data_IF_048976296738
#
_entry.id   IF_048976296738
#
_cell.length_a   1.000
_cell.length_b   1.000
_cell.length_c   1.000
_cell.angle_alpha   90.00
_cell.angle_beta   90.00
_cell.angle_gamma   90.00
#
_symmetry.space_group_name_H-M   'P 1'
#
loop_
_entity.id
_entity.type
_entity.pdbx_description
1 polymer ?
#
# COMPACT_ATOMS: atom_id res chain seq x y z
N UNK A 1 2.42 -36.32 -30.40
CA UNK A 1 1.55 -35.33 -29.05
C UNK A 1 2.48 -34.06 -29.21
N UNK A 2 1.91 -32.87 -29.74
CA UNK A 2 2.24 -31.93 -29.08
C UNK A 2 1.69 -31.39 -28.50
N UNK A 3 2.57 -30.77 -27.69
CA UNK A 3 2.23 -29.84 -26.41
C UNK A 3 2.62 -28.35 -27.32
N UNK A 4 1.24 -27.51 -27.08
CA UNK A 4 0.94 -26.18 -27.25
C UNK A 4 1.26 -25.72 -25.81
N UNK A 5 2.01 -25.04 -25.88
CA UNK A 5 2.23 -23.80 -24.87
C UNK A 5 1.58 -22.44 -25.18
N UNK A 6 0.77 -21.96 -24.87
CA UNK A 6 0.18 -20.70 -24.68
C UNK A 6 0.84 -19.80 -23.53
N UNK A 7 1.92 -19.20 -24.34
CA UNK A 7 2.58 -17.94 -23.17
C UNK A 7 1.97 -16.77 -23.37
N UNK A 8 1.20 -16.65 -22.45
CA UNK A 8 0.86 -15.25 -22.15
C UNK A 8 2.11 -14.03 -21.89
N UNK A 9 2.49 -13.39 -22.49
CA UNK A 9 3.19 -11.76 -22.06
C UNK A 9 3.29 -11.32 -20.83
N UNK A 10 2.68 -11.95 -19.75
CA UNK A 10 2.96 -11.27 -18.22
C UNK A 10 4.25 -11.83 -18.05
N UNK A 11 4.96 -11.24 -17.89
CA UNK A 11 6.50 -11.19 -17.10
C UNK A 11 6.34 -12.41 -16.32
N UNK A 12 7.12 -12.97 -16.18
CA UNK A 12 7.42 -14.10 -14.95
C UNK A 12 7.35 -13.04 -13.69
N UNK A 13 6.93 -13.35 -12.66
CA UNK A 13 6.89 -13.07 -11.24
C UNK A 13 8.22 -13.60 -10.63
N UNK A 14 8.62 -12.87 -9.99
CA UNK A 14 9.91 -13.61 -8.84
C UNK A 14 10.27 -13.36 -8.04
N UNK A 15 10.19 -14.50 -7.23
CA UNK A 15 9.84 -14.49 -5.97
C UNK A 15 11.25 -14.26 -5.37
N UNK A 16 11.48 -12.87 -4.79
CA UNK A 16 12.70 -12.25 -4.17
C UNK A 16 12.54 -12.67 -2.56
N UNK A 17 13.72 -13.65 -2.31
CA UNK A 17 14.19 -13.63 -0.68
C UNK A 17 15.52 -12.46 -0.33
N UNK A 18 15.34 -11.93 0.66
CA UNK A 18 16.03 -11.13 0.84
C UNK A 18 16.37 -11.09 2.72
N UNK A 19 18.02 -11.32 2.60
CA UNK A 19 18.72 -10.86 4.15
C UNK A 19 17.90 -9.79 5.06
N UNK A 20 17.59 -10.04 6.06
CA UNK A 20 17.68 -9.09 7.18
C UNK A 20 17.50 -9.31 8.26
N UNK A 21 17.16 -8.53 9.41
CA UNK A 21 18.01 -8.57 10.92
C UNK A 21 16.79 -9.84 11.31
N UNK A 22 15.69 -9.76 10.99
CA UNK A 22 14.89 -10.93 11.16
C UNK A 22 14.99 -12.32 10.58
N UNK A 23 15.97 -12.40 9.86
CA UNK A 23 16.29 -13.26 9.11
C UNK A 23 15.80 -13.72 7.63
N UNK A 24 15.23 -14.22 6.92
CA UNK A 24 15.02 -14.85 5.57
C UNK A 24 13.41 -13.53 4.67
N UNK A 25 13.45 -12.96 4.65
CA UNK A 25 12.16 -12.21 3.85
C UNK A 25 11.91 -12.26 2.84
N UNK A 26 10.58 -12.44 2.43
CA UNK A 26 10.19 -12.70 0.85
C UNK A 26 9.47 -11.84 0.00
N UNK A 27 9.85 -11.19 -0.95
CA UNK A 27 8.47 -10.47 -2.19
C UNK A 27 8.13 -10.86 -3.32
N UNK A 28 7.08 -10.93 -3.71
CA UNK A 28 7.05 -11.07 -5.36
C UNK A 28 7.23 -9.81 -5.95
N UNK A 29 7.76 -10.17 -7.41
CA UNK A 29 8.15 -8.92 -7.53
C UNK A 29 7.49 -9.33 -9.40
N UNK A 30 7.10 -8.38 -9.69
CA UNK A 30 6.01 -8.28 -11.14
C UNK A 30 7.32 -6.86 -11.96
N UNK A 31 8.21 -7.44 -12.76
CA UNK A 31 9.02 -6.20 -12.82
C UNK A 31 8.05 -5.87 -14.24
N UNK A 32 8.66 -4.52 -14.89
CA UNK A 32 7.57 -4.19 -15.77
C UNK A 32 8.96 -4.07 -16.83
N UNK A 33 8.09 -4.29 -18.11
CA UNK A 33 8.56 -4.63 -19.27
C UNK A 33 9.92 -3.97 -20.20
N UNK A 34 9.85 -2.54 -19.43
CA UNK A 34 11.09 -1.81 -18.88
C UNK A 34 11.43 -1.24 -17.95
N UNK A 35 12.82 -1.47 -17.57
CA UNK A 35 13.50 -1.31 -16.89
C UNK A 35 14.93 -0.15 -16.99
N UNK A 36 15.00 0.65 -15.55
CA UNK A 36 14.34 0.78 -14.46
C UNK A 36 13.11 1.26 -14.41
N UNK A 37 11.81 0.90 -13.91
CA UNK A 37 10.87 1.76 -14.15
C UNK A 37 10.16 2.30 -12.90
N UNK A 38 8.74 2.90 -12.80
CA UNK A 38 8.00 3.73 -11.80
C UNK A 38 7.54 1.97 -10.87
N UNK A 39 7.52 2.03 -9.77
CA UNK A 39 7.50 1.14 -8.81
C UNK A 39 6.41 1.17 -7.88
N UNK A 40 5.24 0.27 -7.32
CA UNK A 40 4.19 -0.39 -6.59
C UNK A 40 4.85 -1.09 -5.29
N UNK A 41 4.94 -0.45 -4.57
CA UNK A 41 5.17 -1.40 -2.93
C UNK A 41 3.97 -1.38 -2.74
N UNK A 42 3.19 -2.66 -2.56
CA UNK A 42 1.84 -3.08 -2.14
C UNK A 42 1.47 -3.90 -0.97
N UNK A 43 1.74 -3.14 0.05
CA UNK A 43 1.62 -3.82 1.43
C UNK A 43 0.32 -4.28 2.07
N UNK A 44 0.14 -6.12 2.20
CA UNK A 44 -0.82 -6.93 2.42
C UNK A 44 -1.67 -6.25 3.67
N UNK A 45 -3.34 -6.74 3.82
CA UNK A 45 -3.76 -6.28 5.44
C UNK A 45 -3.10 -7.78 6.50
N UNK A 46 -3.74 -7.03 7.40
CA UNK A 46 -3.18 -8.55 8.27
C UNK A 46 -3.82 -9.48 8.37
N UNK A 47 -3.02 -11.21 8.48
CA UNK A 47 -3.65 -12.05 7.86
C UNK A 47 -3.61 -12.96 6.56
N UNK A 48 -3.28 -11.51 5.58
CA UNK A 48 -3.66 -11.66 4.21
C UNK A 48 -1.93 -11.84 3.34
N UNK A 49 -1.52 -12.80 3.01
CA UNK A 49 -0.33 -12.66 2.23
C UNK A 49 -0.19 -12.10 0.70
N UNK A 50 1.02 -11.59 1.04
CA UNK A 50 1.48 -11.11 -0.41
C UNK A 50 1.03 -11.80 -1.77
N UNK A 51 0.79 -13.34 -1.97
CA UNK A 51 0.15 -13.94 -3.15
C UNK A 51 -0.64 -13.63 -3.33
N UNK A 52 -1.95 -13.58 -2.35
CA UNK A 52 -2.90 -13.42 -2.65
C UNK A 52 -3.34 -11.40 -2.64
N UNK A 53 -2.83 -10.60 -2.14
CA UNK A 53 -2.21 -9.43 -2.46
C UNK A 53 -2.30 -9.04 -3.68
N UNK A 54 -1.36 -9.80 -4.65
CA UNK A 54 -0.88 -9.84 -5.56
C UNK A 54 -2.29 -10.46 -6.57
N UNK A 55 -2.71 -10.94 -5.98
CA UNK A 55 -3.86 -11.42 -7.15
C UNK A 55 -5.32 -10.72 -6.76
N UNK A 56 -5.47 -10.39 -5.55
CA UNK A 56 -6.97 -9.28 -5.30
C UNK A 56 -6.62 -8.11 -5.69
N UNK A 57 -5.52 -7.60 -5.56
CA UNK A 57 -5.48 -5.95 -5.46
C UNK A 57 -5.69 -5.58 -6.90
N UNK A 58 -5.77 -6.38 -8.24
CA UNK A 58 -5.63 -5.54 -9.56
C UNK A 58 -3.82 -5.05 -9.84
N UNK A 59 -3.42 -4.92 -8.82
CA UNK A 59 -2.27 -4.22 -9.31
C UNK A 59 -1.05 -4.99 -9.91
N UNK A 60 -1.18 -6.68 -10.06
CA UNK A 60 -0.67 -7.41 -10.94
C UNK A 60 -0.89 -6.75 -12.79
N UNK A 61 -2.25 -6.96 -12.95
CA UNK A 61 -2.91 -6.95 -14.30
C UNK A 61 -2.26 -5.09 -14.75
N UNK A 62 -2.58 -4.24 -13.74
CA UNK A 62 -2.23 -3.18 -13.74
C UNK A 62 -0.81 -2.33 -14.08
N UNK A 63 -0.09 -3.47 -13.36
CA UNK A 63 1.72 -3.30 -13.81
C UNK A 63 2.08 -3.16 -15.08
N UNK A 64 1.28 -4.29 -16.02
CA UNK A 64 1.65 -5.06 -17.15
C UNK A 64 0.93 -4.11 -17.99
N UNK A 65 -0.02 -3.68 -17.99
CA UNK A 65 -0.71 -2.58 -18.68
C UNK A 65 -0.29 -1.21 -18.71
N UNK A 66 0.20 -0.57 -17.53
CA UNK A 66 0.98 1.23 -17.57
C UNK A 66 2.09 0.56 -17.54
N UNK A 67 2.86 -0.56 -17.54
CA UNK A 67 4.58 -0.29 -17.80
C UNK A 67 5.15 0.25 -16.24
N UNK A 68 4.46 -0.20 -14.75
CA UNK A 68 5.06 0.23 -13.72
C UNK A 68 5.66 -1.36 -13.55
N UNK A 69 6.62 -1.85 -12.21
CA UNK A 69 6.94 -2.85 -11.36
C UNK A 69 6.18 -2.93 -9.76
N UNK A 70 5.17 -4.00 -10.35
CA UNK A 70 3.93 -4.25 -8.76
C UNK A 70 5.58 -5.21 -8.05
N UNK A 71 5.34 -5.04 -6.53
CA UNK A 71 6.47 -5.92 -5.58
C UNK A 71 5.04 -5.53 -4.50
N UNK A 72 4.78 -7.04 -4.25
CA UNK A 72 4.31 -7.46 -2.78
C UNK A 72 5.25 -8.50 -1.69
N UNK A 73 5.50 -7.37 -1.03
CA UNK A 73 6.51 -7.98 0.36
C UNK A 73 5.73 -8.93 1.02
N UNK A 74 5.96 -9.92 2.04
CA UNK A 74 5.56 -10.85 2.59
C UNK A 74 5.84 -10.20 4.08
N UNK A 75 4.46 -10.31 5.00
CA UNK A 75 4.99 -9.86 6.34
C UNK A 75 4.94 -10.43 7.18
N UNK A 76 5.65 -10.55 8.24
CA UNK A 76 6.04 -12.29 9.31
C UNK A 76 5.10 -12.55 9.92
N UNK A 77 4.61 -13.53 9.70
CA UNK A 77 3.63 -14.04 10.35
C UNK A 77 2.07 -13.36 9.53
N UNK A 78 1.91 -13.04 8.27
CA UNK A 78 0.94 -12.00 7.45
C UNK A 78 0.53 -10.99 8.46
N UNK A 79 1.41 -10.71 9.24
CA UNK A 79 1.38 -8.81 10.00
C UNK A 79 2.76 -7.99 9.51
N UNK A 80 2.61 -6.58 9.81
CA UNK A 80 3.38 -5.75 9.82
C UNK A 80 3.46 -5.17 11.31
N UNK A 81 4.41 -4.95 11.68
CA UNK A 81 4.74 -4.09 13.13
C UNK A 81 4.97 -2.65 12.29
N UNK A 82 2.84 -2.03 12.48
CA UNK A 82 3.25 -0.91 12.27
C UNK A 82 2.47 0.65 13.18
N UNK A 83 3.55 0.09 14.44
CA UNK A 83 3.38 1.14 15.95
C UNK A 83 2.77 1.45 15.77
N UNK A 84 1.13 0.82 15.63
CA UNK A 84 -0.25 1.02 16.06
C UNK A 84 -0.37 0.73 18.09
N UNK A 85 0.73 0.20 18.52
CA UNK A 85 0.88 -0.06 20.08
C UNK A 85 -0.19 -1.37 20.36
N UNK A 86 -0.03 -2.17 19.82
CA UNK A 86 -0.66 -3.85 19.80
C UNK A 86 0.27 -4.47 20.63
N UNK A 87 1.30 -4.76 20.42
CA UNK A 87 2.18 -5.85 20.47
C UNK A 87 2.10 -6.55 19.99
N UNK A 88 1.43 -6.52 18.70
CA UNK A 88 1.23 -7.99 17.90
C UNK A 88 2.49 -8.42 17.09
N UNK A 89 3.14 -7.59 16.75
CA UNK A 89 4.16 -7.85 15.87
C UNK A 89 5.61 -7.00 16.68
N UNK A 90 6.82 -7.68 16.76
CA UNK A 90 7.88 -7.02 17.18
C UNK A 90 8.96 -7.07 15.70
N UNK A 91 8.35 -7.35 14.49
CA UNK A 91 9.70 -7.36 13.67
C UNK A 91 10.01 -6.03 13.21
N UNK A 92 11.33 -6.36 12.58
CA UNK A 92 11.80 -4.79 11.98
C UNK A 92 11.66 -4.72 10.38
N UNK A 93 10.19 -4.16 9.85
CA UNK A 93 9.58 -4.08 8.54
C UNK A 93 9.98 -2.82 8.22
N UNK A 94 10.23 -2.08 9.32
CA UNK A 94 10.84 -0.82 8.32
C UNK A 94 12.68 -1.10 8.02
N UNK A 95 13.01 -2.09 8.50
CA UNK A 95 14.84 -2.20 7.95
C UNK A 95 14.32 -3.43 6.95
N UNK A 96 13.28 -4.06 6.92
CA UNK A 96 12.85 -4.73 5.53
C UNK A 96 12.52 -4.13 4.48
N UNK A 97 11.32 -3.25 4.66
CA UNK A 97 11.12 -2.63 3.62
C UNK A 97 12.11 -1.47 2.79
N UNK A 98 12.80 -0.96 3.61
CA UNK A 98 14.59 -0.37 3.67
C UNK A 98 14.98 -0.79 2.56
N UNK A 99 15.78 -2.08 3.00
CA UNK A 99 16.53 -3.56 2.34
C UNK A 99 15.97 -3.90 1.15
N UNK A 100 14.23 -4.13 0.78
CA UNK A 100 13.85 -4.47 -0.26
C UNK A 100 13.82 -2.87 -1.73
N UNK A 101 13.80 -1.89 -0.70
CA UNK A 101 13.82 -0.98 -1.89
C UNK A 101 15.65 -0.63 -2.48
N UNK A 102 16.46 -0.86 -1.49
CA UNK A 102 17.46 -0.90 -1.95
C UNK A 102 18.03 -1.71 -3.11
N UNK A 103 17.50 -3.05 -2.57
CA UNK A 103 17.34 -4.83 -4.21
C UNK A 103 16.81 -4.08 -5.07
N UNK A 104 15.55 -3.64 -5.46
CA UNK A 104 14.71 -2.88 -6.27
C UNK A 104 15.99 -2.03 -6.82
N UNK A 105 16.69 -1.31 -6.84
CA UNK A 105 17.18 -0.02 -7.61
C UNK A 105 18.99 -0.65 -7.61
N UNK A 106 19.30 -1.55 -6.94
CA UNK A 106 20.25 -2.22 -6.99
C UNK A 106 20.57 -3.25 -8.16
N UNK A 107 19.27 -3.89 -8.65
CA UNK A 107 18.72 -5.17 -9.63
C UNK A 107 18.62 -4.45 -10.70
N UNK A 108 18.34 -3.20 -11.02
CA UNK A 108 18.04 -2.39 -11.79
C UNK A 108 16.57 -2.70 -11.97
N UNK A 109 15.46 -2.47 -11.18
CA UNK A 109 14.35 -3.25 -11.23
C UNK A 109 13.44 -1.70 -11.39
N UNK A 110 13.65 -0.83 -10.04
CA UNK A 110 13.29 0.61 -9.64
C UNK A 110 14.03 1.42 -10.38
N UNK A 111 13.09 2.74 -10.56
CA UNK A 111 13.34 4.02 -10.81
C UNK A 111 13.53 4.16 -8.89
N UNK A 112 14.84 5.20 -8.58
CA UNK A 112 14.81 5.39 -7.06
C UNK A 112 13.81 6.61 -6.95
N UNK A 113 13.56 7.64 -7.86
CA UNK A 113 12.76 8.91 -8.27
C UNK A 113 10.76 8.37 -8.18
N UNK A 114 11.00 7.17 -8.41
CA UNK A 114 9.34 6.87 -8.97
C UNK A 114 8.69 5.57 -8.05
N UNK A 115 9.37 4.93 -6.54
CA UNK A 115 8.95 4.27 -6.34
C UNK A 115 7.78 4.39 -5.22
N UNK A 116 6.43 3.97 -5.43
CA UNK A 116 5.11 4.45 -4.44
C UNK A 116 4.79 2.83 -3.72
N UNK A 117 4.42 3.49 -2.43
CA UNK A 117 3.74 2.36 -1.70
C UNK A 117 2.35 2.29 -1.35
N UNK A 118 1.67 1.47 -1.30
CA UNK A 118 0.47 1.46 -1.38
C UNK A 118 0.02 0.15 -0.03
N UNK A 119 -0.93 0.55 0.70
CA UNK A 119 -1.57 -0.64 1.58
C UNK A 119 -2.94 -0.59 2.21
N UNK A 120 -3.25 -1.74 2.73
CA UNK A 120 -5.03 -2.07 3.12
C UNK A 120 -4.28 -2.14 4.89
N UNK A 121 -5.83 -1.65 5.40
CA UNK A 121 -5.98 -2.05 6.82
C UNK A 121 -4.24 -2.31 7.50
N UNK A 122 -3.87 -2.51 8.32
CA UNK A 122 -2.45 -3.19 8.62
C UNK A 122 -1.05 -2.71 7.73
N UNK A 123 -1.02 -3.17 6.43
CA UNK A 123 -0.62 -2.86 5.58
C UNK A 123 -0.70 -1.21 5.16
N UNK A 124 -1.53 -0.79 5.18
CA UNK A 124 -1.88 0.75 5.02
C UNK A 124 -1.16 2.00 6.17
N UNK A 125 -1.27 1.18 7.69
CA UNK A 125 -1.02 1.38 8.73
C UNK A 125 0.48 1.48 8.60
N UNK A 126 0.92 -0.13 7.91
CA UNK A 126 2.50 0.24 7.84
C UNK A 126 3.17 1.33 6.97
N UNK A 127 2.36 1.38 5.68
CA UNK A 127 2.55 2.87 5.01
C UNK A 127 2.68 3.89 5.28
N UNK A 128 1.69 4.54 6.16
CA UNK A 128 1.96 5.53 7.49
C UNK A 128 3.23 5.42 7.94
N UNK A 129 2.78 4.54 8.46
CA UNK A 129 5.06 4.35 9.50
C UNK A 129 6.14 4.78 8.66
N UNK A 130 6.16 4.13 7.25
CA UNK A 130 7.12 4.14 6.61
C UNK A 130 7.18 5.92 5.77
N UNK A 131 5.79 6.43 5.79
CA UNK A 131 6.04 7.92 5.70
C UNK A 131 6.89 8.83 6.83
N UNK A 132 6.54 8.04 7.77
CA UNK A 132 7.38 8.84 9.31
C UNK A 132 8.89 8.26 9.04
N UNK A 133 9.09 7.18 8.91
CA UNK A 133 10.77 6.36 9.01
C UNK A 133 11.41 6.65 8.14
N UNK A 134 10.73 6.87 6.82
CA UNK A 134 11.77 6.56 5.34
C UNK A 134 10.94 6.98 4.30
N UNK A 135 10.79 8.29 4.44
CA UNK A 135 10.19 9.30 3.52
C UNK A 135 10.61 9.59 2.35
N UNK A 136 12.24 9.21 2.72
CA UNK A 136 13.06 9.63 1.10
C UNK A 136 13.06 8.66 -0.17
N UNK A 137 12.36 7.69 0.37
CA UNK A 137 12.61 6.35 -0.32
C UNK A 137 11.18 6.13 -1.19
N UNK A 138 10.06 7.35 -0.89
CA UNK A 138 8.62 7.04 -1.55
C UNK A 138 8.36 8.44 -2.20
N UNK A 139 7.88 8.31 -3.73
CA UNK A 139 7.10 9.67 -4.62
C UNK A 139 6.09 9.90 -3.89
N UNK A 140 5.49 9.03 -3.15
CA UNK A 140 3.61 8.98 -2.85
C UNK A 140 3.50 7.84 -2.44
N UNK A 141 2.25 7.96 -1.64
CA UNK A 141 1.62 6.85 -1.30
C UNK A 141 -0.10 6.80 -1.88
N UNK A 142 -0.30 5.31 -1.13
CA UNK A 142 -1.78 5.52 -1.27
C UNK A 142 -2.38 4.59 -0.02
N UNK A 143 -3.67 4.89 0.89
CA UNK A 143 -3.94 3.85 1.83
C UNK A 143 -5.23 3.36 1.60
N UNK A 144 -6.26 2.41 1.87
CA UNK A 144 -7.24 2.47 2.20
C UNK A 144 -7.30 1.13 3.54
N UNK A 145 -8.70 2.35 4.04
CA UNK A 145 -9.21 1.60 5.53
C UNK A 145 -7.51 1.58 6.45
N UNK A 146 -7.07 2.84 6.70
CA UNK A 146 -5.80 2.78 7.14
C UNK A 146 -5.62 4.60 8.33
N UNK A 147 -5.74 4.47 9.08
CA UNK A 147 -5.47 5.88 9.89
C UNK A 147 -3.87 5.86 10.08
N UNK A 148 -3.66 7.54 10.35
CA UNK A 148 -2.23 7.29 11.14
C UNK A 148 -1.73 6.37 12.51
N UNK A 149 -1.04 5.26 13.01
CA UNK A 149 -1.11 4.95 14.04
C UNK A 149 -0.49 5.69 15.17
N UNK A 150 -0.64 5.36 16.22
CA UNK A 150 -0.67 5.69 17.59
C UNK A 150 0.54 6.50 18.26
N UNK A 151 1.55 4.89 18.03
CA UNK A 151 2.96 5.38 18.18
C UNK A 151 3.56 6.10 17.01
N UNK A 152 3.50 5.86 16.19
CA UNK A 152 3.83 5.59 14.58
C UNK A 152 3.97 7.53 14.61
N UNK A 153 2.43 8.03 14.80
CA UNK A 153 2.16 9.33 14.66
C UNK A 153 3.00 10.34 15.52
N UNK A 154 3.22 9.80 16.76
CA UNK A 154 3.49 10.34 18.17
C UNK A 154 5.19 10.86 18.14
N UNK A 155 5.72 9.42 17.25
CA UNK A 155 7.01 10.45 16.74
C UNK A 155 7.40 11.16 15.61
N UNK A 156 6.65 10.99 14.89
CA UNK A 156 6.66 11.27 13.33
C UNK A 156 6.66 12.93 12.76
N UNK A 157 7.58 13.26 12.63
CA UNK A 157 8.38 14.12 12.07
C UNK A 157 8.16 14.01 10.57
N UNK A 158 7.05 15.17 9.80
CA UNK A 158 7.21 15.33 8.12
C UNK A 158 8.24 16.23 7.50
N UNK A 159 9.83 15.39 7.12
CA UNK A 159 10.77 15.74 6.69
C UNK A 159 10.27 15.82 5.43
N UNK A 160 9.47 15.45 4.45
CA UNK A 160 9.47 15.25 2.74
C UNK A 160 7.83 15.50 2.72
N UNK A 161 6.83 16.39 2.39
CA UNK A 161 5.87 16.44 1.87
C UNK A 161 6.00 15.56 0.46
N UNK A 162 5.00 15.03 0.43
CA UNK A 162 4.85 14.04 -0.67
C UNK A 162 2.85 13.90 -1.42
N UNK A 163 2.44 13.38 -2.19
CA UNK A 163 1.40 12.91 -2.97
C UNK A 163 0.95 12.00 -1.48
N UNK A 164 -0.41 12.09 -0.89
CA UNK A 164 -0.72 10.80 -0.13
C UNK A 164 -2.38 10.67 -0.87
N UNK A 165 -2.90 9.59 -0.99
CA UNK A 165 -4.15 9.31 -1.12
C UNK A 165 -4.70 8.05 -0.08
N UNK A 166 -5.90 8.57 0.07
CA UNK A 166 -6.78 8.01 1.56
C UNK A 166 -8.19 7.33 1.42
N UNK A 167 -8.69 6.17 1.24
CA UNK A 167 -9.84 5.98 1.29
C UNK A 167 -9.79 5.12 2.37
N UNK A 168 -10.98 5.91 2.90
CA UNK A 168 -11.50 5.18 4.70
C UNK A 168 -13.59 5.24 4.43
N UNK A 169 -14.22 4.02 5.21
CA UNK A 169 -15.28 4.14 5.11
C UNK A 169 -15.76 4.76 6.58
N UNK A 170 -16.29 5.78 6.59
CA UNK A 170 -17.14 6.40 7.61
C UNK A 170 -17.68 5.95 8.93
N UNK A 171 -17.96 4.79 8.52
CA UNK A 171 -18.91 3.18 8.94
C UNK A 171 -18.07 1.68 9.43
N UNK A 172 -16.53 2.09 9.29
CA UNK A 172 -15.80 1.34 9.16
C UNK A 172 -15.49 0.74 10.72
N UNK A 173 -15.82 -0.37 10.98
CA UNK A 173 -16.34 -0.88 12.71
C UNK A 173 -14.32 -1.33 13.22
N UNK A 174 -13.47 -1.47 12.32
CA UNK A 174 -12.46 -2.13 12.53
C UNK A 174 -11.36 -1.27 12.81
N UNK A 175 -11.66 -0.28 11.78
CA UNK A 175 -10.55 0.92 11.90
C UNK A 175 -11.49 2.26 11.73
N UNK A 176 -11.30 2.88 12.83
CA UNK A 176 -12.71 4.11 13.11
C UNK A 176 -12.14 4.79 12.39
N UNK A 177 -13.25 5.48 11.48
CA UNK A 177 -13.23 7.12 10.87
C UNK A 177 -12.46 8.01 11.71
N UNK A 178 -12.58 8.24 13.11
CA UNK A 178 -12.87 9.10 14.08
C UNK A 178 -11.82 8.77 14.91
N UNK A 179 -11.20 7.84 14.29
CA UNK A 179 -9.66 7.62 15.49
C UNK A 179 -10.33 6.66 16.67
N UNK A 180 -9.40 5.81 17.28
CA UNK A 180 -9.86 5.42 18.89
C UNK A 180 -8.71 4.03 18.23
N UNK A 181 -9.07 2.64 19.10
CA UNK A 181 -9.06 2.06 19.32
C UNK A 181 -9.71 1.11 18.05
N UNK A 182 -8.45 -0.04 17.45
CA UNK A 182 -8.55 -0.64 16.67
C UNK A 182 -9.09 -1.96 16.84
N UNK A 183 -10.01 -2.72 16.24
CA UNK A 183 -10.68 -3.99 16.22
C UNK A 183 -11.94 -4.03 16.42
N UNK A 184 -12.79 -5.27 16.65
CA UNK A 184 -14.01 -5.73 16.68
C UNK A 184 -14.29 -5.83 18.22
N UNK A 185 -13.39 -6.47 19.01
CA UNK A 185 -13.21 -7.01 20.38
C UNK A 185 -12.09 -6.47 21.16
N UNK A 186 -11.87 -5.60 21.68
CA UNK A 186 -10.72 -5.36 22.10
C UNK A 186 -9.93 -4.19 21.39
N UNK A 187 -8.92 -3.94 22.20
CA UNK A 187 -8.30 -2.20 21.82
C UNK A 187 -6.97 -3.24 20.91
N UNK A 188 -6.78 -3.40 19.79
CA UNK A 188 -5.49 -3.80 19.12
C UNK A 188 -4.41 -2.69 18.69
N UNK A 189 -4.05 -1.74 19.83
CA UNK A 189 -3.74 -0.58 19.97
C UNK A 189 -4.65 0.64 19.36
N UNK A 190 -4.17 1.93 18.78
CA UNK A 190 -4.97 2.91 18.70
C UNK A 190 -4.33 4.10 17.11
N UNK A 191 -4.97 4.43 16.40
CA UNK A 191 -4.93 5.32 15.41
C UNK A 191 -5.75 6.47 15.51
N UNK A 192 -4.56 7.92 14.78
CA UNK A 192 -5.33 8.97 14.86
C UNK A 192 -6.87 8.81 14.00
N UNK A 193 -7.62 9.97 13.99
CA UNK A 193 -9.04 10.05 13.11
C UNK A 193 -8.23 10.22 11.89
N UNK A 194 -9.47 9.71 10.79
CA UNK A 194 -8.60 9.97 9.53
C UNK A 194 -8.43 11.30 9.21
N UNK A 195 -9.17 12.34 9.34
CA UNK A 195 -9.55 13.92 9.12
C UNK A 195 -7.57 14.33 9.43
N UNK A 196 -7.49 13.89 10.68
CA UNK A 196 -6.30 14.02 11.44
C UNK A 196 -5.25 13.86 10.59
N UNK A 197 -5.23 12.42 10.32
CA UNK A 197 -4.38 12.08 9.48
C UNK A 197 -4.44 12.56 7.70
N UNK A 198 -4.81 13.29 7.50
CA UNK A 198 -4.80 13.40 6.21
C UNK A 198 -4.29 15.43 6.24
N UNK A 199 -5.06 15.60 7.42
CA UNK A 199 -4.95 17.21 8.02
C UNK A 199 -3.08 17.24 8.22
N UNK A 200 -1.99 16.11 8.56
CA UNK A 200 -1.05 15.81 8.96
C UNK A 200 -0.34 16.20 7.64
N UNK A 201 -0.38 15.20 6.66
CA UNK A 201 -0.15 15.03 5.47
C UNK A 201 -0.41 16.41 4.25
N UNK A 202 -1.05 17.14 4.55
CA UNK A 202 -1.36 18.09 3.97
C UNK A 202 -1.58 19.47 4.86
N UNK A 203 -0.91 20.03 5.60
CA UNK A 203 -1.26 20.97 6.42
C UNK A 203 -1.14 22.64 6.06
N UNK A 204 -1.91 22.46 4.43
CA UNK A 204 -1.92 23.60 3.60
C UNK A 204 -3.30 23.24 3.00
N UNK A 205 -3.48 22.48 2.87
CA UNK A 205 -5.21 21.86 2.56
C UNK A 205 -6.00 22.62 3.69
N UNK A 206 -7.21 23.61 3.05
CA UNK A 206 -8.62 23.70 4.04
C UNK A 206 -9.42 22.25 3.48
N UNK A 207 -9.60 21.42 4.46
CA UNK A 207 -10.36 20.05 4.12
C UNK A 207 -11.60 20.54 2.91
N UNK A 208 -11.45 20.43 2.28
CA UNK A 208 -12.45 20.20 0.76
C UNK A 208 -13.75 19.13 1.95
N UNK A 209 -14.73 20.55 2.44
CA UNK A 209 -15.87 19.57 3.26
C UNK A 209 -16.16 18.16 2.17
N UNK A 210 -16.96 17.60 3.17
CA UNK A 210 -17.85 16.23 2.70
C UNK A 210 -18.48 16.51 0.93
N UNK A 211 -17.33 15.38 0.27
CA UNK A 211 -17.86 15.82 -1.00
C UNK A 211 -19.41 15.66 -1.48
N UNK A 212 -19.65 16.42 -2.56
CA UNK A 212 -21.15 16.56 -2.66
C UNK A 212 -21.68 15.24 -3.48
N UNK A 213 -22.28 14.85 -2.85
CA UNK A 213 -23.15 13.38 -3.19
C UNK A 213 -23.31 13.53 -4.51
N UNK A 214 -22.23 12.24 -5.20
CA UNK A 214 -22.47 11.76 -6.64
C UNK A 214 -23.88 11.21 -7.30
N UNK A 215 -24.54 12.32 -7.45
CA UNK A 215 -25.52 12.06 -8.17
C UNK A 215 -24.89 11.37 -9.63
N UNK A 216 -25.75 10.22 -9.49
CA UNK A 216 -25.30 9.27 -10.90
C UNK A 216 -25.57 10.21 -12.10
N UNK A 217 -24.42 10.47 -13.22
CA UNK A 217 -24.89 10.66 -14.11
C UNK A 217 -25.54 8.88 -15.30
N UNK A 218 -26.64 9.32 -15.18
CA UNK A 218 -27.20 8.64 -15.65
C UNK A 218 -27.15 8.92 -17.14
N UNK A 219 -26.37 8.58 -18.22
CA UNK A 219 -26.04 8.77 -19.12
C UNK A 219 -26.99 7.91 -19.91
N UNK A 220 -28.30 8.32 -20.32
CA UNK A 220 -29.20 7.45 -20.94
C UNK A 220 -28.58 7.59 -22.49
N UNK A 221 -28.36 7.14 -22.96
CA UNK A 221 -28.08 6.75 -24.58
C UNK A 221 -29.74 6.53 -24.67
N UNK A 222 -30.13 7.11 -25.39
CA UNK A 222 -31.50 6.83 -26.39
C UNK A 222 -30.82 6.00 -27.69
N UNK A 223 -31.10 4.75 -27.49
CA UNK A 223 -31.20 3.99 -28.81
C UNK A 223 -32.24 4.31 -29.72
N UNK A 224 -31.76 5.07 -30.74
CA UNK A 224 -33.39 4.84 -32.00
C UNK A 224 -33.02 3.64 -32.76
N UNK A 225 -34.05 3.08 -32.45
CA UNK A 225 -34.21 1.95 -34.03
C UNK A 225 -34.56 2.11 -34.42
N UNK A 226 -34.15 2.21 -35.93
CA UNK A 226 -35.34 1.91 -37.09
C UNK A 226 -36.12 0.65 -37.77
N UNK A 227 -37.47 1.27 -37.28
CA UNK A 227 -38.36 0.33 -38.16
C UNK A 227 -38.91 1.17 -38.84
#
# INVERSE_FOLDING_TARGET
MVALFISHPTACADDWHIETKDGLRSAIVMPARSAPAPTLVVLHGATISAELTARWSGFAEAAATHGFAAVFPEGIYRLWNDARGDGLSSSDDVGFLRRLNEELVRRGVADPARIHVAGISNGGMMTLRMLCEAPELYAGAATVIANMPGEAGASCELRKPMPVVMFNGTADPMVPYKGGSVGLTGSRGTVWAAERTAAFHCPRQRLFGPMPSYRSVARRRSYQSDK
#
